data_IF_340059899686
#
_entry.id   IF_340059899686
#
_cell.length_a   1.000
_cell.length_b   1.000
_cell.length_c   1.000
_cell.angle_alpha   90.00
_cell.angle_beta   90.00
_cell.angle_gamma   90.00
#
_symmetry.space_group_name_H-M   'P 1'
#
loop_
_entity.id
_entity.type
_entity.pdbx_description
1 polymer ?
#
# COMPACT_ATOMS: atom_id res chain seq x y z
N UNK A 1 17.40 -22.82 -15.16
CA UNK A 1 18.52 -22.95 -16.01
C UNK A 1 18.24 -21.07 -16.45
N UNK A 2 18.48 -20.20 -16.44
CA UNK A 2 18.31 -19.28 -17.22
C UNK A 2 19.41 -19.16 -18.69
N UNK A 3 18.64 -18.34 -20.16
CA UNK A 3 18.88 -18.60 -21.43
C UNK A 3 19.25 -16.96 -21.19
N UNK A 4 21.00 -17.07 -21.76
CA UNK A 4 21.88 -15.78 -21.55
C UNK A 4 21.83 -15.85 -22.88
N UNK A 5 21.74 -14.18 -23.44
CA UNK A 5 22.19 -13.74 -24.64
C UNK A 5 23.31 -14.25 -24.84
N UNK A 6 23.99 -14.67 -26.48
CA UNK A 6 24.79 -15.35 -27.44
C UNK A 6 26.14 -14.40 -26.65
N UNK A 7 26.37 -13.13 -26.79
CA UNK A 7 26.99 -12.49 -26.61
C UNK A 7 27.54 -12.11 -25.06
N UNK A 8 26.86 -12.07 -24.27
CA UNK A 8 26.62 -12.49 -23.15
C UNK A 8 27.38 -13.59 -22.72
N UNK A 9 26.78 -14.53 -22.87
CA UNK A 9 27.61 -16.38 -22.70
C UNK A 9 28.77 -16.17 -23.66
N UNK A 10 28.99 -16.11 -24.46
CA UNK A 10 31.10 -15.88 -25.14
C UNK A 10 31.53 -15.13 -24.29
N UNK A 11 31.12 -13.63 -23.52
CA UNK A 11 31.99 -13.01 -23.24
C UNK A 11 32.20 -13.65 -21.50
N UNK A 12 31.04 -14.52 -21.30
CA UNK A 12 31.20 -15.56 -19.92
C UNK A 12 32.38 -16.22 -20.04
N UNK A 13 32.56 -17.22 -21.38
CA UNK A 13 33.20 -18.14 -21.21
C UNK A 13 34.73 -17.53 -21.81
N UNK A 14 34.67 -16.35 -21.96
CA UNK A 14 36.49 -15.73 -22.36
C UNK A 14 37.09 -16.09 -20.69
N UNK A 15 36.24 -16.10 -19.82
CA UNK A 15 37.27 -16.19 -18.33
C UNK A 15 37.79 -14.90 -18.11
N UNK A 16 37.53 -13.42 -18.72
CA UNK A 16 38.05 -12.24 -17.95
C UNK A 16 36.52 -11.20 -17.76
N UNK A 17 35.97 -11.43 -17.10
CA UNK A 17 34.77 -10.99 -17.24
C UNK A 17 35.08 -9.30 -16.64
N UNK A 18 34.25 -8.53 -17.41
CA UNK A 18 33.73 -6.80 -16.98
C UNK A 18 32.34 -6.85 -17.26
N UNK A 19 32.14 -7.37 -15.54
CA UNK A 19 30.67 -7.40 -15.24
C UNK A 19 30.63 -6.98 -13.74
N UNK A 20 29.65 -6.12 -13.90
CA UNK A 20 29.03 -5.28 -12.62
C UNK A 20 27.30 -5.95 -12.15
N UNK A 21 27.20 -5.25 -11.31
CA UNK A 21 25.38 -5.67 -10.49
C UNK A 21 24.86 -4.58 -10.79
N UNK A 22 24.08 -4.44 -11.56
CA UNK A 22 22.48 -3.03 -11.53
C UNK A 22 22.00 -3.65 -10.78
N UNK A 23 20.85 -2.29 -10.12
CA UNK A 23 19.69 -2.47 -8.90
C UNK A 23 18.53 -1.67 -9.69
N UNK A 24 17.43 -1.69 -10.10
CA UNK A 24 16.53 -1.20 -10.79
C UNK A 24 15.45 -1.16 -9.30
N UNK A 25 14.85 -0.29 -8.88
CA UNK A 25 14.07 -0.06 -7.94
C UNK A 25 12.79 0.98 -8.52
N UNK A 26 11.69 0.11 -8.51
CA UNK A 26 10.30 1.41 -8.95
C UNK A 26 9.27 1.25 -8.37
N UNK A 27 9.27 2.72 -7.68
CA UNK A 27 7.74 2.70 -6.74
C UNK A 27 6.22 2.58 -7.55
N UNK A 28 5.48 2.08 -6.45
CA UNK A 28 4.01 2.57 -7.34
C UNK A 28 3.36 3.44 -8.02
N UNK A 29 4.11 4.55 -7.55
CA UNK A 29 3.84 6.03 -8.31
C UNK A 29 4.69 5.68 -9.87
N UNK A 30 5.54 4.85 -10.17
CA UNK A 30 6.49 4.69 -11.14
C UNK A 30 7.58 5.57 -11.08
N UNK A 31 8.12 6.17 -10.29
CA UNK A 31 9.17 6.79 -9.65
C UNK A 31 10.38 5.67 -9.74
N UNK A 32 11.00 5.64 -10.50
CA UNK A 32 12.17 4.73 -10.92
C UNK A 32 14.08 4.55 -10.81
N UNK A 33 14.62 4.60 -9.94
CA UNK A 33 16.09 4.92 -9.22
C UNK A 33 17.05 3.42 -9.39
N UNK A 34 17.95 3.56 -10.28
CA UNK A 34 19.00 2.44 -10.68
C UNK A 34 20.16 3.12 -9.94
N UNK A 35 20.75 1.60 -9.48
CA UNK A 35 22.11 1.68 -8.41
C UNK A 35 23.22 0.76 -9.28
N UNK A 36 24.20 1.08 -9.38
CA UNK A 36 25.18 -0.07 -9.81
C UNK A 36 26.24 -0.22 -8.75
N UNK A 37 27.13 -1.20 -8.96
CA UNK A 37 28.55 -1.60 -7.76
C UNK A 37 29.72 -1.02 -9.38
N UNK A 38 29.54 -0.78 -10.20
CA UNK A 38 30.32 -0.27 -10.60
C UNK A 38 30.82 1.34 -10.36
N UNK A 39 32.10 1.83 -11.01
CA UNK A 39 32.51 3.07 -10.54
C UNK A 39 31.58 4.35 -11.15
N UNK A 40 31.01 4.16 -12.39
CA UNK A 40 30.89 4.85 -13.30
C UNK A 40 29.16 4.15 -13.50
N UNK A 41 28.48 5.33 -14.17
CA UNK A 41 26.96 4.71 -14.09
C UNK A 41 26.86 4.16 -15.22
N UNK A 42 25.73 3.11 -15.30
CA UNK A 42 25.64 2.37 -16.97
C UNK A 42 24.02 3.19 -16.39
N UNK A 43 24.02 2.39 -17.85
CA UNK A 43 22.40 2.81 -18.60
C UNK A 43 21.88 2.04 -19.37
N UNK A 44 20.47 1.78 -19.11
CA UNK A 44 20.00 0.85 -20.29
C UNK A 44 18.70 0.86 -19.96
N UNK A 45 17.30 0.70 -20.84
CA UNK A 45 15.74 0.77 -20.35
C UNK A 45 15.34 1.34 -20.12
N UNK A 46 16.11 2.57 -20.27
CA UNK A 46 15.60 4.31 -20.15
C UNK A 46 15.68 4.62 -18.58
N UNK A 47 16.84 4.04 -17.57
CA UNK A 47 16.88 3.93 -16.33
C UNK A 47 18.80 4.21 -16.29
N UNK A 48 19.55 4.92 -15.93
CA UNK A 48 20.44 5.13 -15.44
C UNK A 48 20.60 4.52 -13.70
N UNK A 49 21.95 4.02 -13.68
CA UNK A 49 22.22 3.48 -12.31
C UNK A 49 23.18 4.08 -12.26
N UNK A 50 23.36 4.86 -11.26
CA UNK A 50 24.41 5.40 -10.40
C UNK A 50 25.29 4.63 -9.82
N UNK A 51 26.44 5.40 -9.71
CA UNK A 51 27.39 4.69 -8.63
C UNK A 51 27.18 5.12 -7.33
N UNK A 52 26.50 4.23 -6.46
CA UNK A 52 26.60 4.40 -4.81
C UNK A 52 26.81 3.64 -3.93
N UNK A 53 27.35 3.99 -3.15
CA UNK A 53 27.83 3.93 -1.64
C UNK A 53 26.58 3.27 -0.73
N UNK A 54 26.38 2.08 -0.95
CA UNK A 54 25.38 1.93 -0.17
C UNK A 54 24.80 0.46 -0.87
N UNK A 55 24.83 -0.52 -1.63
CA UNK A 55 24.10 -1.47 -2.04
C UNK A 55 25.07 -2.53 -1.94
N UNK A 56 25.69 -3.41 -0.87
CA UNK A 56 26.41 -4.22 -0.29
C UNK A 56 25.51 -5.27 -0.61
N UNK A 57 25.34 -6.34 -1.89
CA UNK A 57 24.69 -7.13 -1.66
C UNK A 57 25.21 -8.51 -0.80
N UNK A 58 24.67 -8.49 0.03
CA UNK A 58 25.23 -9.82 1.40
C UNK A 58 24.48 -11.09 0.98
N UNK A 59 25.07 -11.40 1.43
CA UNK A 59 24.82 -13.50 0.80
C UNK A 59 23.25 -13.80 -0.02
N UNK A 60 23.51 -13.49 -1.06
CA UNK A 60 22.04 -14.39 -1.61
C UNK A 60 21.92 -15.59 -1.28
N UNK A 61 20.42 -16.23 -1.04
CA UNK A 61 20.31 -17.57 -0.86
C UNK A 61 19.62 -17.87 -2.18
N UNK A 62 19.37 -19.43 -2.39
CA UNK A 62 18.63 -19.57 -3.65
C UNK A 62 18.08 -20.89 -2.94
N UNK A 63 16.97 -21.38 -2.29
CA UNK A 63 16.28 -22.97 -2.34
C UNK A 63 15.87 -22.88 -3.77
N UNK A 64 14.74 -24.03 -3.57
CA UNK A 64 14.15 -24.57 -4.73
C UNK A 64 12.70 -24.88 -4.31
N UNK A 65 12.43 -24.02 -3.08
CA UNK A 65 11.19 -24.61 -2.29
C UNK A 65 10.19 -22.61 -2.02
N UNK A 66 8.98 -22.90 -1.77
CA UNK A 66 8.25 -22.13 -1.39
C UNK A 66 8.62 -21.22 -0.40
N UNK A 67 9.41 -21.67 0.37
CA UNK A 67 9.93 -20.90 1.83
C UNK A 67 10.59 -19.32 1.32
N UNK A 68 9.80 -18.27 2.59
CA UNK A 68 10.10 -17.10 2.10
C UNK A 68 11.85 -16.70 2.42
N UNK A 69 12.12 -17.71 3.25
CA UNK A 69 13.23 -17.55 3.67
C UNK A 69 14.52 -18.02 3.10
N UNK A 70 14.25 -18.91 2.05
CA UNK A 70 15.55 -19.41 1.05
C UNK A 70 15.52 -18.72 -0.26
N UNK A 71 15.09 -17.57 -0.35
CA UNK A 71 15.04 -16.83 -1.34
C UNK A 71 15.18 -14.90 -1.16
N UNK A 72 15.56 -14.84 0.56
CA UNK A 72 15.05 -13.28 0.26
C UNK A 72 16.81 -13.12 0.24
N UNK A 73 17.18 -12.10 -0.41
CA UNK A 73 18.58 -10.72 0.16
C UNK A 73 18.24 -9.66 0.97
N UNK A 74 19.41 -9.92 2.10
CA UNK A 74 19.46 -8.67 2.72
C UNK A 74 20.39 -7.40 2.09
N UNK A 75 19.59 -6.54 1.50
CA UNK A 75 20.32 -5.34 0.99
C UNK A 75 20.38 -4.09 1.65
N UNK A 76 21.48 -3.60 2.14
CA UNK A 76 21.59 -2.08 2.40
C UNK A 76 21.50 -1.26 1.14
N UNK A 77 20.13 -0.24 1.22
CA UNK A 77 19.96 0.46 0.51
C UNK A 77 20.88 1.85 1.65
N UNK A 78 21.68 2.74 0.91
CA UNK A 78 21.69 4.17 1.18
C UNK A 78 22.01 4.73 0.04
N UNK A 79 20.69 5.70 0.09
CA UNK A 79 20.70 6.56 -1.06
C UNK A 79 20.53 8.18 -1.00
N UNK A 80 20.58 9.18 -1.01
CA UNK A 80 20.16 10.75 -0.99
C UNK A 80 18.77 10.22 -1.71
N UNK A 81 18.50 9.73 -2.93
CA UNK A 81 16.94 9.27 -3.38
C UNK A 81 16.30 8.79 -2.73
N UNK A 82 16.34 7.84 -1.52
CA UNK A 82 15.52 7.38 -0.96
C UNK A 82 15.30 7.76 0.66
N UNK A 83 14.43 8.88 0.20
CA UNK A 83 14.61 10.17 1.83
C UNK A 83 14.16 8.67 3.04
N UNK A 84 14.30 9.35 3.98
CA UNK A 84 13.73 8.77 5.25
C UNK A 84 12.26 8.97 5.80
N UNK A 85 11.93 10.57 5.14
CA UNK A 85 10.25 10.73 4.65
C UNK A 85 9.72 10.01 3.58
N UNK A 86 10.41 9.31 2.89
CA UNK A 86 9.82 8.75 1.66
C UNK A 86 9.11 7.37 1.99
N UNK A 87 10.04 6.82 2.82
CA UNK A 87 10.14 5.57 3.91
C UNK A 87 9.19 5.59 4.81
N UNK A 88 8.98 6.22 5.48
CA UNK A 88 7.90 6.41 6.49
C UNK A 88 6.29 7.13 5.90
N UNK A 89 6.34 7.61 4.42
CA UNK A 89 5.31 7.86 3.89
C UNK A 89 4.99 6.45 3.29
N UNK A 90 5.59 5.45 3.37
CA UNK A 90 5.16 3.84 2.29
C UNK A 90 5.33 3.99 1.44
N UNK A 91 5.87 4.80 0.86
CA UNK A 91 6.52 5.04 -0.72
C UNK A 91 7.36 3.82 -1.38
N UNK A 92 8.03 3.59 -0.79
CA UNK A 92 9.01 2.70 -1.05
C UNK A 92 8.28 0.81 -0.52
N UNK A 93 6.95 1.02 -0.23
CA UNK A 93 6.69 -0.38 0.18
C UNK A 93 6.10 -1.65 -0.88
N UNK A 94 6.27 -2.52 -0.84
CA UNK A 94 6.38 -3.10 -1.85
C UNK A 94 6.93 -2.87 -3.22
N UNK A 95 7.59 -1.78 -3.31
CA UNK A 95 8.45 -1.69 -4.67
C UNK A 95 8.99 -2.63 -5.17
N UNK A 96 9.13 -2.90 -6.40
CA UNK A 96 9.50 -3.87 -7.31
C UNK A 96 11.11 -3.86 -7.42
N UNK A 97 11.83 -4.54 -7.41
CA UNK A 97 13.28 -4.45 -7.35
C UNK A 97 13.49 -5.99 -8.45
N UNK A 98 14.68 -5.06 -9.45
CA UNK A 98 14.90 -5.95 -10.37
C UNK A 98 16.34 -6.32 -9.89
N UNK A 99 17.50 -7.21 -10.12
CA UNK A 99 18.78 -7.15 -9.91
C UNK A 99 19.24 -7.64 -11.24
N UNK A 100 20.31 -6.95 -12.02
CA UNK A 100 20.80 -7.24 -12.99
C UNK A 100 22.28 -7.68 -12.89
N UNK A 101 22.37 -8.70 -13.85
CA UNK A 101 24.02 -8.84 -14.34
C UNK A 101 24.50 -8.52 -15.26
N UNK A 102 25.26 -7.25 -15.52
CA UNK A 102 25.65 -6.24 -16.83
C UNK A 102 27.01 -6.54 -17.17
N UNK A 103 27.50 -6.86 -18.37
CA UNK A 103 28.70 -5.84 -18.81
C UNK A 103 29.14 -4.58 -18.84
N UNK A 104 29.71 -3.66 -17.85
CA UNK A 104 29.69 -3.10 -17.87
C UNK A 104 30.72 -1.92 -19.26
N UNK A 105 31.14 -3.07 -20.00
CA UNK A 105 31.72 -2.41 -21.27
C UNK A 105 30.88 -2.15 -22.53
N UNK A 106 29.67 -3.08 -22.27
CA UNK A 106 28.51 -2.93 -23.45
C UNK A 106 27.44 -3.61 -21.92
N UNK A 107 26.57 -2.29 -22.34
CA UNK A 107 25.45 -2.90 -20.77
C UNK A 107 23.87 -3.43 -22.10
N UNK A 108 24.11 -3.62 -23.74
CA UNK A 108 23.81 -5.03 -24.09
C UNK A 108 23.16 -6.34 -23.99
N UNK A 109 25.07 -6.53 -23.22
CA UNK A 109 25.09 -8.02 -22.79
C UNK A 109 24.51 -7.64 -21.21
N UNK A 110 23.56 -8.10 -21.36
CA UNK A 110 22.55 -8.06 -19.65
C UNK A 110 21.85 -9.36 -19.24
N UNK A 111 21.73 -9.68 -17.93
CA UNK A 111 20.79 -10.74 -17.67
C UNK A 111 19.94 -9.99 -16.56
N UNK A 112 18.40 -9.99 -16.66
CA UNK A 112 18.17 -10.11 -14.96
C UNK A 112 18.18 -11.50 -14.54
N UNK A 113 18.81 -11.07 -13.79
CA UNK A 113 18.97 -12.29 -12.24
C UNK A 113 17.94 -12.61 -11.53
N UNK A 114 17.21 -11.24 -11.03
CA UNK A 114 15.95 -11.78 -10.18
C UNK A 114 15.25 -10.42 -10.44
N UNK A 115 13.72 -10.92 -9.43
CA UNK A 115 13.04 -10.08 -10.06
C UNK A 115 12.24 -10.57 -8.29
N UNK A 116 12.02 -9.08 -7.57
CA UNK A 116 11.42 -9.27 -6.45
C UNK A 116 10.49 -8.25 -5.65
N UNK A 117 10.19 -7.62 -4.64
CA UNK A 117 9.84 -6.36 -4.05
C UNK A 117 10.38 -5.98 -3.25
N UNK A 118 10.33 -4.67 -2.48
CA UNK A 118 10.65 -4.26 -1.00
C UNK A 118 9.92 -4.90 0.28
N UNK A 119 10.65 -5.76 1.05
CA UNK A 119 10.00 -6.09 2.40
C UNK A 119 9.90 -5.31 3.32
N UNK A 120 10.34 -6.18 4.34
CA UNK A 120 10.81 -4.84 5.56
C UNK A 120 12.10 -4.22 5.88
N UNK A 121 11.77 -2.98 5.61
CA UNK A 121 13.02 -1.83 5.92
C UNK A 121 13.14 -1.91 7.35
N UNK A 122 14.26 -2.12 7.71
CA UNK A 122 15.14 -1.34 8.96
C UNK A 122 15.93 -0.53 9.05
N UNK A 123 15.83 0.42 9.96
CA UNK A 123 16.51 1.24 10.56
C UNK A 123 17.63 1.15 11.22
N UNK A 124 19.26 1.07 10.58
CA UNK A 124 19.65 1.23 10.95
C UNK A 124 20.68 2.90 11.69
N UNK A 125 21.74 2.80 12.32
CA UNK A 125 22.40 4.47 12.66
C UNK A 125 22.34 5.42 11.55
N UNK A 126 23.02 4.78 10.49
CA UNK A 126 23.75 5.54 9.77
C UNK A 126 22.94 5.01 7.85
N UNK A 127 22.68 3.91 8.16
CA UNK A 127 21.79 3.44 6.83
C UNK A 127 20.41 2.40 7.25
N UNK A 128 19.87 2.07 5.99
CA UNK A 128 18.33 1.50 6.08
C UNK A 128 18.76 0.09 5.33
N UNK A 129 18.67 -0.42 5.81
CA UNK A 129 18.26 -2.27 4.99
C UNK A 129 17.45 -2.61 4.54
N UNK A 130 17.10 -3.21 3.47
CA UNK A 130 15.90 -3.53 2.86
C UNK A 130 15.73 -4.74 2.57
N UNK A 131 14.82 -5.70 3.22
CA UNK A 131 14.66 -6.67 2.65
C UNK A 131 13.92 -7.22 0.94
N UNK A 132 14.62 -7.76 0.35
CA UNK A 132 14.11 -8.22 -1.12
C UNK A 132 13.64 -9.60 -1.04
N UNK A 133 11.47 -9.66 -0.97
CA UNK A 133 11.51 -10.28 -1.40
C UNK A 133 11.15 -11.00 -2.11
N UNK A 134 11.61 -12.70 -2.51
CA UNK A 134 10.67 -12.82 -3.66
C UNK A 134 9.51 -12.98 -4.02
N UNK A 135 8.96 -12.82 -5.50
CA UNK A 135 7.16 -13.16 -5.49
C UNK A 135 6.89 -14.18 -4.89
N UNK A 136 7.57 -15.39 -5.05
CA UNK A 136 6.17 -16.20 -3.47
C UNK A 136 5.99 -16.07 -2.67
N UNK A 137 6.24 -14.91 -1.90
CA UNK A 137 5.58 -14.15 -0.33
C UNK A 137 4.15 -14.18 -0.66
N UNK A 138 4.04 -13.82 -1.92
CA UNK A 138 2.23 -13.61 -2.37
C UNK A 138 1.67 -15.05 -1.81
N UNK A 139 2.40 -15.96 -2.51
CA UNK A 139 1.87 -17.89 -2.35
C UNK A 139 1.54 -17.71 -0.99
N UNK A 140 2.12 -17.14 -0.13
CA UNK A 140 2.23 -17.57 1.44
C UNK A 140 1.30 -16.64 2.26
N UNK A 141 0.42 -16.22 1.75
CA UNK A 141 -0.88 -14.83 2.40
C UNK A 141 -1.97 -15.78 2.66
N UNK A 142 -2.49 -15.84 3.37
CA UNK A 142 -4.21 -16.03 3.67
C UNK A 142 -4.97 -15.13 3.05
N UNK A 143 -5.47 -15.81 2.12
CA UNK A 143 -6.46 -15.13 0.77
C UNK A 143 -7.88 -16.09 2.18
N UNK A 144 -9.17 -15.52 2.23
CA UNK A 144 -9.94 -16.01 2.20
C UNK A 144 -10.89 -14.94 3.03
N UNK A 145 -12.42 -15.50 2.57
CA UNK A 145 -13.53 -14.80 3.72
C UNK A 145 -13.47 -15.61 5.10
N UNK A 146 -14.22 -14.35 6.05
CA UNK A 146 -14.47 -15.28 7.31
C UNK A 146 -16.04 -14.99 7.17
N UNK A 147 -16.89 -16.19 7.63
CA UNK A 147 -18.08 -15.52 8.00
C UNK A 147 -18.54 -14.44 9.40
N UNK A 148 -18.83 -13.44 9.04
CA UNK A 148 -19.39 -12.61 9.93
C UNK A 148 -19.94 -11.70 10.06
N UNK A 149 -20.61 -11.29 11.01
CA UNK A 149 -21.63 -9.68 10.51
C UNK A 149 -21.94 -9.05 9.89
N UNK A 150 -20.60 -7.95 9.56
CA UNK A 150 -20.28 -7.13 8.82
C UNK A 150 -19.64 -7.39 7.57
N UNK A 151 -20.01 -6.21 6.52
CA UNK A 151 -19.41 -6.51 5.73
C UNK A 151 -18.02 -6.63 5.08
N UNK A 152 -17.47 -7.70 4.72
CA UNK A 152 -16.24 -7.45 4.22
C UNK A 152 -15.31 -6.82 2.76
N UNK A 153 -16.54 -6.30 2.32
CA UNK A 153 -16.38 -5.81 0.57
C UNK A 153 -15.62 -4.12 1.10
N UNK A 154 -14.78 -3.89 0.14
CA UNK A 154 -14.46 -2.55 0.57
C UNK A 154 -15.12 -1.77 -0.02
N UNK A 155 -15.71 -0.43 0.45
CA UNK A 155 -16.62 0.65 0.02
C UNK A 155 -16.13 0.83 -1.30
N UNK A 156 -17.18 0.84 -2.51
CA UNK A 156 -16.65 1.28 -4.25
C UNK A 156 -16.27 0.18 -5.09
N UNK A 157 -15.62 -1.27 -4.04
CA UNK A 157 -15.18 -2.11 -4.89
C UNK A 157 -16.54 -3.08 -5.49
N UNK A 158 -15.82 -3.76 -6.71
CA UNK A 158 -16.51 -4.43 -7.75
C UNK A 158 -17.67 -5.26 -6.95
N UNK A 159 -17.59 -5.76 -5.36
CA UNK A 159 -18.16 -6.80 -4.81
C UNK A 159 -19.37 -5.57 -3.91
N UNK A 160 -19.25 -4.52 -3.36
CA UNK A 160 -19.85 -3.24 -3.28
C UNK A 160 -20.59 -2.69 -4.37
N UNK A 161 -20.36 -2.14 -5.05
CA UNK A 161 -20.67 -1.42 -6.34
C UNK A 161 -21.40 0.02 -6.57
N UNK A 162 -20.76 0.66 -4.88
CA UNK A 162 -21.30 1.78 -4.89
C UNK A 162 -20.42 2.72 -5.71
N UNK A 163 -21.03 3.73 -6.21
CA UNK A 163 -20.29 4.57 -7.12
C UNK A 163 -20.14 6.29 -5.85
N UNK A 164 -18.51 5.91 -5.59
CA UNK A 164 -18.42 6.82 -4.94
C UNK A 164 -17.71 7.96 -5.20
N UNK A 165 -17.94 8.36 -6.48
CA UNK A 165 -17.65 9.48 -7.64
C UNK A 165 -19.10 10.37 -7.51
N UNK A 166 -19.99 9.76 -7.18
CA UNK A 166 -21.57 10.33 -7.18
C UNK A 166 -21.32 11.49 -5.96
N UNK A 167 -21.93 12.86 -6.69
CA UNK A 167 -21.83 13.84 -5.30
C UNK A 167 -22.17 13.69 -4.01
N UNK A 168 -23.48 12.93 -4.01
CA UNK A 168 -23.82 12.43 -2.48
C UNK A 168 -22.94 11.69 -1.37
N UNK A 169 -21.82 11.23 -2.18
CA UNK A 169 -20.64 10.55 -1.49
C UNK A 169 -19.75 10.84 -1.67
N UNK A 170 -18.98 12.01 -2.23
CA UNK A 170 -18.07 13.00 -2.72
C UNK A 170 -18.39 14.15 -2.33
N UNK A 171 -17.79 14.97 -1.66
CA UNK A 171 -16.66 16.42 -1.43
C UNK A 171 -15.99 16.80 -1.45
N UNK A 172 -15.66 18.31 -1.84
CA UNK A 172 -14.17 18.54 -1.73
C UNK A 172 -13.92 19.89 -0.73
N UNK A 173 -13.13 20.00 0.49
CA UNK A 173 -12.66 20.59 1.41
C UNK A 173 -11.63 21.54 0.97
N UNK A 174 -11.06 21.98 1.93
CA UNK A 174 -9.80 23.29 2.20
C UNK A 174 -9.54 22.94 3.29
N UNK A 175 -8.56 22.85 4.17
CA UNK A 175 -8.36 22.75 5.44
C UNK A 175 -8.03 24.61 5.53
N UNK A 176 -8.89 24.77 6.64
CA UNK A 176 -8.83 26.14 7.44
C UNK A 176 -8.02 26.68 8.51
N UNK A 177 -7.64 25.63 9.65
CA UNK A 177 -6.82 25.95 10.85
C UNK A 177 -6.86 24.32 11.35
N UNK A 178 -5.55 23.77 11.90
CA UNK A 178 -5.19 22.69 12.54
C UNK A 178 -5.24 22.84 13.81
N UNK A 179 -6.06 22.07 14.23
CA UNK A 179 -6.48 21.37 15.67
C UNK A 179 -5.41 20.54 16.60
N UNK A 180 -4.66 19.93 15.89
CA UNK A 180 -3.71 18.94 16.31
C UNK A 180 -3.44 18.36 15.05
N UNK A 181 -2.33 17.93 15.62
CA UNK A 181 -1.47 16.88 14.35
C UNK A 181 -2.30 16.35 13.15
N UNK A 182 -3.31 15.63 13.60
CA UNK A 182 -4.18 14.82 12.66
C UNK A 182 -5.84 15.25 12.50
N UNK A 183 -6.18 16.28 13.18
CA UNK A 183 -7.30 17.10 12.98
C UNK A 183 -7.49 18.52 12.74
N UNK A 184 -8.27 18.80 12.05
CA UNK A 184 -8.49 19.82 11.24
C UNK A 184 -10.05 20.50 10.73
N UNK A 185 -9.90 21.98 11.21
CA UNK A 185 -11.21 22.69 10.36
C UNK A 185 -10.89 22.56 8.99
N UNK A 186 -12.51 22.56 8.14
CA UNK A 186 -11.96 22.77 6.74
C UNK A 186 -13.52 23.04 6.24
N UNK A 187 -13.58 23.94 5.06
CA UNK A 187 -14.13 24.55 4.21
C UNK A 187 -15.20 23.29 3.54
N UNK A 188 -16.26 23.68 2.15
CA UNK A 188 -16.89 23.02 1.18
C UNK A 188 -17.57 21.67 2.16
N UNK A 189 -17.42 21.25 2.99
CA UNK A 189 -18.27 19.88 3.74
C UNK A 189 -19.99 20.27 4.57
N UNK A 190 -20.01 21.97 4.45
CA UNK A 190 -21.19 21.97 5.46
C UNK A 190 -22.67 21.35 5.03
N UNK A 191 -23.02 20.89 3.56
CA UNK A 191 -23.91 20.59 3.06
C UNK A 191 -24.18 19.23 3.93
N UNK A 192 -22.95 18.54 4.24
CA UNK A 192 -23.37 16.81 4.47
C UNK A 192 -23.46 17.15 6.09
N UNK A 193 -24.07 15.90 6.32
CA UNK A 193 -24.54 15.65 7.74
C UNK A 193 -23.26 15.55 8.54
N UNK A 194 -23.36 15.65 9.94
CA UNK A 194 -22.24 15.21 10.69
C UNK A 194 -22.33 13.49 10.71
N UNK A 195 -20.82 13.20 10.77
CA UNK A 195 -20.41 11.94 10.75
C UNK A 195 -20.99 10.90 8.91
N UNK A 196 -20.84 11.67 8.25
CA UNK A 196 -20.96 11.42 6.83
C UNK A 196 -19.80 10.82 6.03
N UNK A 197 -18.40 11.19 6.86
CA UNK A 197 -17.35 10.90 6.17
C UNK A 197 -16.86 10.05 7.19
N UNK A 198 -17.00 10.00 8.36
CA UNK A 198 -16.86 9.05 9.33
C UNK A 198 -16.37 7.38 8.61
N UNK A 199 -15.28 6.94 9.20
CA UNK A 199 -14.69 5.53 8.24
C UNK A 199 -14.73 5.66 6.98
N UNK A 200 -14.39 6.73 6.41
CA UNK A 200 -14.40 7.36 4.77
C UNK A 200 -13.15 7.32 4.58
N UNK A 201 -12.33 8.43 2.95
CA UNK A 201 -11.38 8.25 2.83
C UNK A 201 -11.13 9.79 2.47
N UNK A 202 -9.87 10.59 2.65
CA UNK A 202 -9.61 11.95 2.01
C UNK A 202 -8.39 11.46 1.00
N UNK A 203 -8.47 12.15 0.02
CA UNK A 203 -7.49 12.41 -1.31
C UNK A 203 -6.94 13.90 -1.56
N UNK A 204 -5.68 13.83 -0.66
CA UNK A 204 -5.08 15.30 -1.03
C UNK A 204 -4.84 15.51 -2.44
N UNK A 205 -5.10 16.92 -2.55
CA UNK A 205 -5.30 17.40 -3.98
C UNK A 205 -3.84 18.05 -4.58
N UNK A 206 -3.45 19.01 -3.67
CA UNK A 206 -2.85 19.68 -3.17
C UNK A 206 -1.42 19.58 -2.42
N UNK A 207 -0.44 20.33 -2.95
CA UNK A 207 1.10 20.57 -1.54
C UNK A 207 2.01 19.04 -1.37
N UNK A 208 2.16 19.01 -0.32
CA UNK A 208 3.18 18.02 -0.12
C UNK A 208 2.40 16.85 0.08
N UNK A 209 0.98 16.47 0.44
CA UNK A 209 0.41 15.56 0.70
C UNK A 209 -0.34 15.05 -0.96
N UNK A 210 -0.47 15.70 -2.06
CA UNK A 210 -0.60 15.70 -3.36
C UNK A 210 -0.94 14.36 -3.83
N UNK A 211 -2.30 13.20 -3.62
CA UNK A 211 -2.68 11.91 -4.68
C UNK A 211 -2.06 10.90 -3.12
N UNK A 212 -2.01 11.54 -1.99
CA UNK A 212 -2.10 10.60 -0.70
C UNK A 212 -3.34 10.53 0.14
N UNK A 213 -3.57 9.31 0.22
CA UNK A 213 -5.17 8.89 1.13
C UNK A 213 -5.02 8.83 2.27
N UNK A 214 -5.94 9.22 3.92
CA UNK A 214 -5.92 9.21 4.94
C UNK A 214 -7.19 8.58 5.09
N UNK A 215 -7.18 7.71 5.78
CA UNK A 215 -8.99 7.20 6.61
C UNK A 215 -9.47 8.44 7.29
N UNK A 216 -10.43 8.29 7.70
CA UNK A 216 -11.66 9.58 8.38
C UNK A 216 -12.29 8.89 9.45
N UNK A 217 -11.54 9.07 10.62
CA UNK A 217 -11.87 8.96 12.36
C UNK A 217 -13.00 9.58 12.52
N UNK A 218 -13.05 10.71 12.10
CA UNK A 218 -14.38 11.13 12.39
C UNK A 218 -14.31 12.84 11.90
N UNK A 219 -15.80 12.58 11.59
CA UNK A 219 -16.18 14.07 10.79
C UNK A 219 -17.60 14.66 11.62
N UNK A 220 -17.16 16.06 11.81
CA UNK A 220 -18.41 16.56 12.34
C UNK A 220 -18.58 18.08 11.77
N UNK A 221 -19.80 18.52 11.89
CA UNK A 221 -20.08 19.90 11.51
C UNK A 221 -20.79 20.78 12.04
N UNK A 222 -19.94 21.89 12.52
CA UNK A 222 -20.73 22.62 13.39
C UNK A 222 -20.45 24.52 12.26
N UNK A 223 -21.61 25.13 12.51
CA UNK A 223 -22.29 26.72 11.73
C UNK A 223 -21.23 26.18 10.27
N UNK A 224 -21.82 25.11 9.68
CA UNK A 224 -20.98 25.12 8.65
C UNK A 224 -19.86 24.52 7.87
N UNK A 225 -19.13 24.72 9.24
CA UNK A 225 -17.61 24.21 8.77
C UNK A 225 -17.36 23.22 9.65
N UNK A 226 -17.03 22.17 8.68
CA UNK A 226 -16.54 21.05 9.40
C UNK A 226 -15.00 20.63 10.12
N UNK A 227 -15.18 19.58 11.00
CA UNK A 227 -14.10 19.11 11.96
C UNK A 227 -13.82 17.81 11.62
N UNK A 228 -12.69 17.61 10.92
CA UNK A 228 -12.15 16.19 10.33
C UNK A 228 -10.62 15.59 11.64
N UNK A 229 -10.72 14.46 11.87
CA UNK A 229 -9.94 13.77 12.35
C UNK A 229 -9.17 12.08 11.36
N UNK A 230 -8.39 12.65 11.47
CA UNK A 230 -7.82 11.85 10.92
C UNK A 230 -7.38 10.08 11.59
N UNK A 231 -7.15 8.77 10.68
CA UNK A 231 -7.03 7.91 11.42
C UNK A 231 -6.05 7.70 12.08
N UNK A 232 -5.15 8.33 11.31
CA UNK A 232 -3.29 8.21 11.39
C UNK A 232 -2.94 10.17 11.20
N UNK A 233 -1.77 10.38 11.81
CA UNK A 233 -1.24 12.00 11.28
C UNK A 233 -0.80 11.40 10.44
N UNK A 234 -0.44 12.63 9.24
CA UNK A 234 0.69 12.29 8.28
C UNK A 234 1.61 12.45 8.12
N UNK A 235 2.46 11.92 7.72
CA UNK A 235 3.76 11.65 7.85
C UNK A 235 4.36 13.31 7.09
N UNK A 236 3.80 13.73 6.14
CA UNK A 236 3.84 15.23 5.68
C UNK A 236 2.81 16.27 6.43
N UNK A 237 3.23 17.77 6.75
CA UNK A 237 2.79 18.38 7.45
C UNK A 237 1.18 18.52 6.85
N UNK A 238 -0.09 18.82 7.47
CA UNK A 238 -1.47 19.41 6.65
C UNK A 238 -0.32 21.13 6.58
N UNK A 239 -0.89 22.03 5.89
CA UNK A 239 -1.55 23.50 6.33
C UNK A 239 -1.69 24.34 5.89
N UNK A 240 -2.72 25.42 5.85
CA UNK A 240 -3.78 25.74 5.69
C UNK A 240 -3.65 26.07 4.54
N UNK A 241 -5.23 25.86 3.88
CA UNK A 241 -5.74 25.98 2.43
C UNK A 241 -5.00 25.12 1.61
N UNK A 242 -4.55 23.65 2.42
CA UNK A 242 -4.33 22.69 1.32
C UNK A 242 -5.75 21.85 1.58
N UNK A 243 -5.68 21.74 -0.40
CA UNK A 243 -7.29 20.90 -0.81
C UNK A 243 -7.19 19.16 -0.57
N UNK A 244 -8.23 18.79 -0.01
CA UNK A 244 -8.67 17.66 -0.73
C UNK A 244 -10.07 17.21 -1.19
N UNK A 245 -9.89 16.16 -1.59
CA UNK A 245 -11.37 15.01 -2.07
C UNK A 245 -11.73 14.15 -0.79
N UNK A 246 -13.09 14.00 -0.56
CA UNK A 246 -13.05 13.12 0.70
C UNK A 246 -14.48 12.57 0.46
N UNK A 247 -14.84 11.08 0.61
CA UNK A 247 -15.47 10.27 -0.12
C UNK A 247 -15.98 9.58 1.58
N UNK A 248 -17.56 9.66 1.36
CA UNK A 248 -18.41 9.15 2.37
C UNK A 248 -17.88 7.69 3.07
N UNK A 249 -18.01 7.44 3.97
CA UNK A 249 -17.42 6.26 4.78
C UNK A 249 -18.58 5.55 5.15
N UNK A 250 -17.99 4.11 5.46
CA UNK A 250 -19.14 2.98 5.71
C UNK A 250 -18.70 1.87 7.05
N UNK A 251 -19.46 1.79 8.17
CA UNK A 251 -18.95 1.06 9.58
C UNK A 251 -19.27 -0.01 8.88
N UNK A 252 -19.79 -0.72 7.65
CA UNK A 252 -19.83 -2.43 7.90
C UNK A 252 -20.90 -2.55 7.70
N UNK A 253 -21.59 -2.25 8.66
CA UNK A 253 -23.46 -2.54 8.77
C UNK A 253 -24.22 -2.53 7.50
N UNK A 254 -25.40 -3.31 7.96
CA UNK A 254 -26.25 -3.48 7.01
C UNK A 254 -27.37 -2.29 7.04
N UNK A 255 -27.49 -1.74 8.39
CA UNK A 255 -28.32 -0.46 8.43
C UNK A 255 -28.02 0.24 7.37
N UNK A 256 -26.63 0.59 7.69
CA UNK A 256 -25.89 1.85 6.71
C UNK A 256 -25.96 1.69 5.77
N UNK A 257 -25.59 0.46 5.11
CA UNK A 257 -25.44 -0.11 3.43
C UNK A 257 -26.79 -0.03 3.25
N UNK A 258 -28.65 0.15 3.69
CA UNK A 258 -29.38 0.20 3.19
C UNK A 258 -29.69 1.53 3.36
N UNK A 259 -29.61 2.14 4.36
CA UNK A 259 -29.97 3.69 4.79
C UNK A 259 -29.35 4.75 3.94
N UNK A 260 -27.87 4.54 3.93
CA UNK A 260 -26.97 5.83 3.21
C UNK A 260 -26.63 5.09 1.74
N UNK A 261 -26.70 3.79 1.62
CA UNK A 261 -26.25 3.66 -0.06
C UNK A 261 -27.06 2.79 -0.87
N UNK A 262 -28.57 2.66 -0.17
CA UNK A 262 -29.47 1.77 -1.05
C UNK A 262 -28.91 0.04 -1.47
N UNK A 263 -27.93 -0.03 -0.80
CA UNK A 263 -26.87 -1.47 -1.67
C UNK A 263 -26.59 -2.59 -0.89
N UNK A 264 -28.24 -2.56 0.03
CA UNK A 264 -28.23 -4.28 0.94
C UNK A 264 -28.25 -5.77 -0.01
N UNK A 265 -28.70 -5.43 -1.17
CA UNK A 265 -28.60 -6.40 -2.50
C UNK A 265 -26.88 -6.61 -2.80
N UNK A 266 -26.12 -5.93 -2.61
CA UNK A 266 -24.21 -6.22 -2.83
C UNK A 266 -23.86 -6.25 -1.22
N UNK A 267 -24.60 -6.38 -0.15
CA UNK A 267 -24.16 -6.52 1.26
C UNK A 267 -23.26 -7.48 1.22
N UNK A 268 -22.22 -7.68 1.53
CA UNK A 268 -21.37 -9.29 1.53
C UNK A 268 -20.55 -10.28 3.16
N UNK A 269 -21.74 -9.27 4.19
CA UNK A 269 -21.64 -10.04 5.20
C UNK A 269 -22.93 -10.78 5.64
N UNK A 270 -22.85 -11.37 6.84
CA UNK A 270 -23.83 -12.61 7.07
C UNK A 270 -24.72 -11.82 8.65
N UNK A 271 -25.13 -10.91 8.36
CA UNK A 271 -26.14 -10.04 9.29
C UNK A 271 -26.89 -10.99 10.66
N UNK A 272 -27.11 -12.10 9.96
CA UNK A 272 -28.11 -12.90 11.13
C UNK A 272 -27.08 -14.00 11.53
N UNK A 273 -26.19 -13.95 11.41
CA UNK A 273 -25.02 -15.33 11.77
C UNK A 273 -24.85 -15.28 13.42
N UNK A 274 -25.71 -16.53 13.97
CA UNK A 274 -26.20 -16.70 15.02
C UNK A 274 -24.53 -17.12 15.98
N UNK A 275 -24.29 -16.18 16.88
CA UNK A 275 -23.19 -16.17 18.32
C UNK A 275 -23.18 -17.77 18.78
N UNK A 276 -21.84 -17.93 19.10
CA UNK A 276 -21.79 -19.30 19.49
C UNK A 276 -22.22 -20.10 20.58
N UNK A 277 -23.21 -18.90 21.67
CA UNK A 277 -24.07 -19.04 22.93
C UNK A 277 -25.29 -19.61 21.97
N UNK A 278 -25.83 -19.60 20.50
CA UNK A 278 -26.75 -20.19 19.86
C UNK A 278 -26.67 -21.90 19.86
N UNK A 279 -25.31 -22.35 19.33
CA UNK A 279 -24.80 -23.48 19.22
C UNK A 279 -24.95 -24.23 20.17
N UNK A 280 -24.77 -23.67 21.44
CA UNK A 280 -24.60 -24.81 23.02
C UNK A 280 -26.15 -24.69 23.44
N UNK A 281 -26.89 -23.84 22.97
CA UNK A 281 -28.37 -23.49 23.42
C UNK A 281 -28.96 -24.94 23.10
N UNK A 282 -29.92 -25.55 24.16
CA UNK A 282 -31.14 -26.52 24.20
C UNK A 282 -32.00 -25.90 24.36
N UNK A 283 -33.50 -26.83 23.99
CA UNK A 283 -35.00 -26.05 23.61
C UNK A 283 -35.18 -26.48 25.55
N UNK A 284 -35.41 -25.30 25.71
CA UNK A 284 -35.99 -25.33 27.32
C UNK A 284 -37.92 -24.82 27.13
N UNK A 285 -38.78 -25.34 27.58
CA UNK A 285 -40.09 -25.49 27.31
C UNK A 285 -40.43 -24.11 27.85
N UNK A 286 -39.41 -23.39 28.26
CA UNK A 286 -40.03 -21.80 29.05
C UNK A 286 -39.14 -21.08 28.22
N UNK A 287 -39.64 -19.74 27.48
CA UNK A 287 -38.47 -18.86 26.47
C UNK A 287 -39.29 -18.78 24.53
N UNK A 288 -40.45 -18.15 24.84
CA UNK A 288 -40.70 -17.13 23.49
C UNK A 288 -40.23 -18.08 22.19
N UNK A 289 -40.79 -19.21 21.60
CA UNK A 289 -40.67 -20.23 20.75
C UNK A 289 -41.56 -19.33 19.79
N UNK A 290 -41.42 -18.58 19.72
CA UNK A 290 -42.37 -17.78 18.60
C UNK A 290 -42.35 -17.50 17.32
N UNK A 291 -40.68 -18.14 16.80
CA UNK A 291 -40.20 -18.13 15.56
C UNK A 291 -39.15 -16.24 15.14
N UNK A 292 -39.55 -15.82 16.19
CA UNK A 292 -38.66 -14.13 15.93
C UNK A 292 -37.06 -14.41 15.58
N UNK A 293 -37.19 -12.95 14.81
CA UNK A 293 -35.41 -12.79 14.69
C UNK A 293 -34.80 -12.91 15.70
N UNK A 294 -33.30 -13.49 15.74
CA UNK A 294 -32.32 -14.40 16.83
C UNK A 294 -31.77 -12.63 16.94
#
# INVERSE_FOLDING_TARGET
>A
MKTLDPDLQAHLDEGTTTLAWCWRITRADGVTVGFTDHDRTLSFDGTAFEPESGLTASEVRSGSDLSVDAQDAEGVLTSDRITETDILDGRWDAAQVEVWRVNWADTGQRVLMRRGAIGQIRRGRLAFVAEVRSLAHVLGQTVGRTFQATCDAALGDARCGVDLEHPAFKGTGAVIDLLRDRAFTASGLGGFASGWFTFGTIEWTSDANAGRRAEVLGHDVTDGVAILTLLEAPVRSIAEGDAFTIRAGCDKRMETCGAKFANTVNFRGFPHIPGQDAVLRYATKDGGHEGSVL
#
